data_IF_777502921631
#
_entry.id   IF_777502921631
#
_cell.length_a   1.000
_cell.length_b   1.000
_cell.length_c   1.000
_cell.angle_alpha   90.00
_cell.angle_beta   90.00
_cell.angle_gamma   90.00
#
_symmetry.space_group_name_H-M   'P 1'
#
loop_
_entity.id
_entity.type
_entity.pdbx_description
1 polymer ?
#
# COMPACT_ATOMS: atom_id res chain seq x y z
N UNK A 1 -3.54 -25.79 -12.37
CA UNK A 1 -4.43 -24.61 -11.41
C UNK A 1 -4.96 -25.39 -10.02
N UNK A 2 -4.58 -24.65 -9.42
CA UNK A 2 -4.90 -25.70 -7.96
C UNK A 2 -5.17 -23.70 -6.37
N UNK A 3 -6.11 -24.50 -5.95
CA UNK A 3 -6.78 -24.02 -4.90
C UNK A 3 -6.02 -24.11 -3.81
N UNK A 4 -5.21 -23.04 -3.04
CA UNK A 4 -4.56 -22.76 -2.05
C UNK A 4 -5.13 -22.66 -0.98
N UNK A 5 -6.34 -22.12 -1.03
CA UNK A 5 -7.48 -21.29 0.30
C UNK A 5 -8.41 -20.42 0.12
N UNK A 6 -8.83 -19.84 0.77
CA UNK A 6 -9.91 -18.79 1.13
C UNK A 6 -9.44 -17.31 1.81
N UNK A 7 -10.35 -15.99 1.10
CA UNK A 7 -10.37 -15.08 2.26
C UNK A 7 -11.63 -14.56 2.40
N UNK A 8 -11.98 -14.56 3.94
CA UNK A 8 -13.80 -13.80 3.76
C UNK A 8 -13.33 -12.42 4.76
N UNK A 9 -13.77 -11.52 4.04
CA UNK A 9 -13.04 -9.97 4.64
C UNK A 9 -14.42 -9.76 5.84
N UNK A 10 -15.67 -10.31 6.04
CA UNK A 10 -16.44 -10.47 7.08
C UNK A 10 -16.17 -11.21 8.24
N UNK A 11 -15.62 -11.83 8.53
CA UNK A 11 -15.11 -12.65 9.81
C UNK A 11 -14.18 -11.80 10.14
N UNK A 12 -14.93 -12.00 11.93
CA UNK A 12 -14.25 -11.30 13.09
C UNK A 12 -13.01 -12.13 13.39
N UNK A 13 -12.89 -13.17 13.27
CA UNK A 13 -11.69 -13.67 13.67
C UNK A 13 -10.82 -14.09 12.41
N UNK A 14 -9.22 -13.23 12.77
CA UNK A 14 -8.35 -13.06 12.25
C UNK A 14 -7.81 -14.28 11.68
N UNK A 15 -7.78 -15.16 12.14
CA UNK A 15 -7.45 -16.90 11.86
C UNK A 15 -8.15 -17.58 10.67
N UNK A 16 -9.84 -17.31 10.73
CA UNK A 16 -10.78 -17.81 10.08
C UNK A 16 -11.01 -16.64 9.33
N UNK A 17 -10.70 -15.60 8.90
CA UNK A 17 -10.60 -14.55 7.76
C UNK A 17 -9.99 -15.29 7.06
N UNK A 18 -8.42 -16.00 6.78
CA UNK A 18 -7.88 -16.24 5.87
C UNK A 18 -7.18 -17.68 6.34
N UNK A 19 -7.57 -18.97 5.42
CA UNK A 19 -7.38 -20.08 5.85
C UNK A 19 -6.73 -20.35 4.01
N UNK A 20 -5.43 -20.89 4.15
CA UNK A 20 -4.90 -20.93 3.41
C UNK A 20 -3.45 -22.10 3.47
N UNK A 21 -3.57 -22.98 2.43
CA UNK A 21 -2.18 -24.15 2.60
C UNK A 21 -0.69 -23.48 2.68
N UNK A 22 -0.11 -23.56 3.71
CA UNK A 22 0.93 -22.53 3.85
C UNK A 22 2.10 -23.89 3.26
N UNK A 23 2.14 -24.69 3.06
CA UNK A 23 2.99 -26.04 2.29
C UNK A 23 3.19 -25.66 0.69
N UNK A 24 1.99 -25.81 0.27
CA UNK A 24 1.47 -25.42 -1.29
C UNK A 24 1.90 -23.84 -1.62
N UNK A 25 1.86 -22.76 -0.83
CA UNK A 25 1.86 -21.26 -1.69
C UNK A 25 3.78 -21.45 -1.53
N UNK A 26 4.50 -22.02 -0.34
CA UNK A 26 5.65 -22.32 -0.02
C UNK A 26 6.52 -23.06 -1.62
N UNK A 27 5.88 -23.72 -1.84
CA UNK A 27 6.34 -24.89 -3.06
C UNK A 27 5.83 -23.73 -4.11
N UNK A 28 5.17 -23.24 -4.53
CA UNK A 28 4.43 -22.26 -5.41
C UNK A 28 5.87 -20.92 -5.66
N UNK A 29 5.74 -20.74 -4.29
CA UNK A 29 6.71 -19.32 -4.18
C UNK A 29 8.08 -19.70 -4.78
N UNK A 30 8.57 -20.91 -4.41
CA UNK A 30 10.09 -21.15 -4.76
C UNK A 30 10.23 -21.59 -6.46
N UNK A 31 8.97 -21.81 -6.80
CA UNK A 31 9.14 -21.77 -8.30
C UNK A 31 8.80 -21.00 -8.80
N UNK A 32 8.86 -19.33 -8.53
CA UNK A 32 8.66 -18.23 -8.66
C UNK A 32 6.96 -17.52 -8.82
N UNK A 33 6.38 -17.78 -8.02
CA UNK A 33 4.88 -17.43 -8.14
C UNK A 33 5.26 -16.02 -7.59
N UNK A 34 4.47 -15.28 -8.01
CA UNK A 34 4.59 -13.92 -7.91
C UNK A 34 2.95 -13.39 -7.35
N UNK A 35 2.62 -13.50 -6.24
CA UNK A 35 1.27 -12.86 -5.54
C UNK A 35 0.97 -11.76 -6.20
N UNK A 36 -0.30 -11.25 -6.04
CA UNK A 36 -0.69 -9.93 -6.40
C UNK A 36 -0.78 -9.17 -4.96
N UNK A 37 -0.46 -7.36 -5.04
CA UNK A 37 -0.33 -6.95 -3.72
C UNK A 37 -0.61 -7.30 -2.06
N UNK A 38 -2.23 -7.16 -2.48
CA UNK A 38 -3.06 -8.00 -1.10
C UNK A 38 -2.94 -9.12 -1.14
N UNK A 39 -2.16 -10.26 -1.39
CA UNK A 39 -2.22 -11.54 -1.25
C UNK A 39 -0.99 -11.53 -0.59
N UNK A 40 0.36 -10.87 -1.60
CA UNK A 40 1.65 -10.54 -0.55
C UNK A 40 1.12 -10.29 0.44
N UNK A 41 0.51 -9.28 0.97
CA UNK A 41 0.60 -8.29 2.19
C UNK A 41 -0.60 -9.85 3.47
N UNK A 42 -1.07 -10.44 3.10
CA UNK A 42 -1.60 -11.69 3.66
C UNK A 42 -0.76 -12.49 4.03
N UNK A 43 0.50 -12.69 3.37
CA UNK A 43 1.43 -14.07 3.26
C UNK A 43 2.40 -13.59 4.22
N UNK A 44 2.76 -12.53 4.09
CA UNK A 44 3.94 -11.51 4.54
C UNK A 44 3.75 -11.28 6.14
N UNK A 45 2.03 -11.40 6.79
CA UNK A 45 1.59 -11.33 8.02
C UNK A 45 1.80 -12.79 8.82
N UNK A 46 1.51 -13.76 8.02
CA UNK A 46 2.29 -15.11 8.17
C UNK A 46 3.57 -15.63 8.17
N UNK A 47 4.34 -14.26 7.89
CA UNK A 47 5.69 -15.00 7.69
C UNK A 47 6.34 -15.78 6.59
N UNK A 48 5.61 -15.12 5.55
CA UNK A 48 5.77 -15.88 4.31
C UNK A 48 6.28 -14.94 3.31
N UNK A 49 7.32 -14.34 3.48
CA UNK A 49 8.42 -13.08 2.87
C UNK A 49 7.78 -13.12 1.18
N UNK A 50 7.88 -12.00 1.12
CA UNK A 50 7.22 -11.26 -0.44
C UNK A 50 8.39 -10.55 -1.21
N UNK A 51 9.66 -10.94 -1.90
CA UNK A 51 10.60 -9.61 -2.18
C UNK A 51 9.60 -8.86 -3.50
N UNK A 52 8.54 -9.15 -3.91
CA UNK A 52 7.67 -8.28 -4.94
C UNK A 52 7.95 -6.83 -3.92
N UNK A 53 7.10 -7.16 -2.75
CA UNK A 53 6.41 -6.60 -2.24
C UNK A 53 7.10 -5.36 -1.70
N UNK A 54 8.44 -5.87 -0.61
CA UNK A 54 9.55 -5.42 -0.54
C UNK A 54 9.78 -4.24 -0.81
N UNK A 55 10.42 -4.94 -2.72
CA UNK A 55 10.81 -3.85 -3.58
C UNK A 55 10.22 -2.75 -3.74
N UNK A 56 8.67 -2.98 -3.84
CA UNK A 56 7.63 -2.03 -3.99
C UNK A 56 7.71 -0.81 -3.11
N UNK A 57 7.53 -1.52 -1.39
CA UNK A 57 8.03 -0.47 -0.26
C UNK A 57 9.27 0.38 -0.38
N UNK A 58 10.62 -0.70 -0.53
CA UNK A 58 11.62 0.46 -1.06
C UNK A 58 11.54 1.19 -2.10
N UNK A 59 10.69 1.03 -3.51
CA UNK A 59 10.81 2.09 -4.57
C UNK A 59 9.77 3.52 -3.53
N UNK A 60 8.87 2.83 -2.92
CA UNK A 60 8.13 4.16 -2.37
C UNK A 60 8.22 5.14 -1.52
N UNK A 61 9.21 4.22 -0.64
CA UNK A 61 10.07 4.98 0.52
C UNK A 61 11.02 5.81 -0.23
N UNK A 62 11.71 5.35 -1.25
CA UNK A 62 12.97 6.53 -1.99
C UNK A 62 12.15 7.45 -2.15
N UNK A 63 10.99 6.82 -3.29
CA UNK A 63 9.89 8.49 -3.72
C UNK A 63 9.73 9.50 -2.70
N UNK A 64 9.08 9.32 -1.98
CA UNK A 64 9.01 9.75 -0.38
C UNK A 64 9.85 10.46 0.00
N UNK A 65 11.11 10.22 0.03
CA UNK A 65 12.29 10.61 0.62
C UNK A 65 12.91 11.99 -0.05
N UNK A 66 12.37 11.51 -1.92
CA UNK A 66 12.96 12.47 -2.95
C UNK A 66 11.97 13.99 -2.97
N UNK A 67 10.49 13.92 -2.84
CA UNK A 67 9.56 14.58 -2.55
C UNK A 67 9.73 15.26 -1.61
N UNK A 68 9.99 14.78 -0.43
CA UNK A 68 10.25 15.73 0.95
C UNK A 68 11.54 16.69 0.67
N UNK A 69 12.47 16.19 0.12
CA UNK A 69 13.61 16.76 -0.33
C UNK A 69 12.69 18.19 -0.55
N UNK A 70 12.33 17.94 -1.90
CA UNK A 70 11.61 19.25 -2.81
C UNK A 70 10.95 20.15 -2.11
N UNK A 71 9.99 19.76 -1.21
CA UNK A 71 9.31 20.32 -0.62
C UNK A 71 7.67 20.09 -1.13
N UNK A 72 7.69 19.05 -2.42
CA UNK A 72 6.80 18.39 -2.76
C UNK A 72 5.83 17.57 -1.97
N UNK A 73 4.31 17.98 -1.68
CA UNK A 73 3.20 16.32 -1.17
C UNK A 73 3.36 15.35 -1.80
N UNK A 74 3.57 14.72 -1.44
CA UNK A 74 3.54 13.24 -1.60
C UNK A 74 2.66 12.39 -1.22
N UNK A 75 1.95 12.00 0.11
CA UNK A 75 0.53 11.79 0.51
C UNK A 75 -0.38 12.43 -0.52
N UNK A 76 -1.63 11.51 -0.17
CA UNK A 76 -2.80 12.38 -0.76
C UNK A 76 -3.28 13.84 0.53
N UNK A 77 -3.36 13.28 1.58
CA UNK A 77 -3.54 14.35 2.69
C UNK A 77 -2.95 15.36 2.56
N UNK A 78 -1.69 15.37 1.98
CA UNK A 78 -0.83 16.37 1.92
C UNK A 78 -0.93 16.95 0.58
N UNK A 79 -1.28 16.83 -0.02
CA UNK A 79 -1.65 16.94 -1.48
C UNK A 79 -3.20 17.77 -1.30
N UNK A 80 -4.02 17.27 -0.77
CA UNK A 80 -5.27 17.78 -0.13
C UNK A 80 -4.92 19.24 0.39
N UNK A 81 -4.31 19.13 1.55
CA UNK A 81 -3.80 20.13 2.27
C UNK A 81 -3.12 21.09 1.67
N UNK A 82 -2.37 21.41 0.90
CA UNK A 82 -1.63 22.24 -0.44
C UNK A 82 -2.56 22.85 -1.06
N UNK A 83 -3.42 21.78 -1.91
CA UNK A 83 -4.60 22.65 -2.49
C UNK A 83 -5.07 23.91 -1.73
N UNK A 84 -5.72 23.18 -0.98
CA UNK A 84 -6.55 23.92 -0.02
C UNK A 84 -6.13 25.39 0.82
N UNK A 85 -4.78 25.16 0.98
CA UNK A 85 -4.16 26.29 0.99
C UNK A 85 -3.86 27.28 0.17
N UNK A 86 -3.67 26.93 -1.00
CA UNK A 86 -3.33 27.40 -1.83
C UNK A 86 -4.79 28.16 -2.38
N UNK A 87 -6.06 27.25 -2.57
CA UNK A 87 -7.29 27.81 -2.46
C UNK A 87 -7.14 28.95 -1.49
N UNK A 88 -6.98 28.86 -0.49
CA UNK A 88 -7.10 29.85 1.03
C UNK A 88 -6.27 31.09 0.29
N UNK A 89 -5.35 30.94 0.04
CA UNK A 89 -4.32 32.40 -0.45
C UNK A 89 -5.26 32.80 -1.57
N UNK A 90 -5.70 32.48 -2.61
CA UNK A 90 -6.47 32.65 -3.75
C UNK A 90 -7.52 33.96 -3.11
N UNK A 91 -8.55 33.01 -2.30
CA UNK A 91 -9.37 34.00 -1.82
C UNK A 91 -9.57 35.07 -0.85
N UNK A 92 -8.63 35.15 0.12
CA UNK A 92 -7.32 36.00 0.49
C UNK A 92 -6.97 37.39 -0.40
N UNK A 93 -6.71 37.02 -1.79
CA UNK A 93 -5.66 37.94 -2.35
C UNK A 93 -6.80 38.48 -3.14
N UNK A 94 -7.73 37.90 -3.69
CA UNK A 94 -9.30 38.39 -4.25
C UNK A 94 -10.12 39.15 -3.40
N UNK A 95 -9.93 38.98 -2.38
CA UNK A 95 -10.82 39.97 -1.09
C UNK A 95 -9.91 40.87 -1.10
N UNK A 96 -9.04 41.40 -0.90
CA UNK A 96 -8.21 42.07 -0.76
C UNK A 96 -7.93 43.19 -1.65
N UNK A 97 -8.49 42.78 -3.23
CA UNK A 97 -8.23 43.73 -4.47
C UNK A 97 -9.89 44.04 -4.30
N UNK A 98 -10.42 44.03 -3.72
CA UNK A 98 -12.28 44.94 -4.39
C UNK A 98 -12.56 45.52 -3.05
#
# INVERSE_FOLDING_TARGET
>A
LEKLGHYDPLEKDEEKKIVLNLERVKHWMQLGAVPTDTVAEMLVKRGIACPSLDAKKARRDRARVIARKLGKPFTQAEKEAAVKAAEAKKKDEEQASA
#
